data_IF_047384537812
#
_entry.id   IF_047384537812
#
_cell.length_a   1.000
_cell.length_b   1.000
_cell.length_c   1.000
_cell.angle_alpha   90.00
_cell.angle_beta   90.00
_cell.angle_gamma   90.00
#
_symmetry.space_group_name_H-M   'P 1'
#
loop_
_entity.id
_entity.type
_entity.pdbx_description
1 polymer ?
#
# COMPACT_ATOMS: atom_id res chain seq x y z
N UNK A 1 3.08 1.59 26.82
CA UNK A 1 2.86 2.74 27.43
C UNK A 1 2.01 3.85 27.82
N UNK A 2 1.08 4.03 28.81
CA UNK A 2 -0.07 5.09 28.43
C UNK A 2 0.97 6.38 28.86
N UNK A 3 0.69 7.50 28.33
CA UNK A 3 0.68 9.17 28.32
C UNK A 3 0.72 9.46 29.78
N UNK A 4 1.53 10.05 30.24
CA UNK A 4 1.32 10.44 32.15
C UNK A 4 1.52 12.31 31.58
N UNK A 5 0.12 12.75 32.10
CA UNK A 5 -0.19 14.30 32.03
C UNK A 5 -1.37 14.36 33.33
N UNK A 6 -1.23 16.04 33.69
CA UNK A 6 -1.66 16.88 34.13
C UNK A 6 -3.55 16.65 34.44
N UNK A 7 -4.01 16.23 33.18
CA UNK A 7 -5.08 16.41 32.81
C UNK A 7 -5.41 14.66 31.71
N UNK A 8 -6.39 14.14 31.81
CA UNK A 8 -7.10 13.04 31.07
C UNK A 8 -6.17 13.45 29.58
N UNK A 9 -5.03 12.72 29.04
CA UNK A 9 -4.94 12.77 27.63
C UNK A 9 -5.47 11.82 27.13
N UNK A 10 -6.95 12.22 26.79
CA UNK A 10 -7.47 11.46 25.08
C UNK A 10 -7.89 12.13 23.68
N UNK A 11 -7.46 12.07 23.23
CA UNK A 11 -7.42 12.94 21.77
C UNK A 11 -8.17 11.96 20.47
N UNK A 12 -8.78 12.16 20.21
CA UNK A 12 -9.37 11.32 19.22
C UNK A 12 -7.93 11.97 18.03
N UNK A 13 -7.53 10.41 16.64
CA UNK A 13 -6.99 10.69 15.88
C UNK A 13 -7.25 11.65 14.86
N UNK A 14 -6.21 12.96 14.96
CA UNK A 14 -6.44 13.83 13.48
C UNK A 14 -6.12 13.23 13.01
N UNK A 15 -6.01 11.82 11.84
CA UNK A 15 -5.85 11.09 10.77
C UNK A 15 -6.89 9.92 11.40
N UNK A 16 -8.37 9.95 11.61
CA UNK A 16 -9.12 9.19 11.95
C UNK A 16 -9.36 9.04 10.67
N UNK A 17 -10.13 7.46 10.22
CA UNK A 17 -11.36 7.12 8.83
C UNK A 17 -12.02 8.59 8.98
N UNK A 18 -12.70 8.34 9.83
CA UNK A 18 -13.91 9.18 9.68
C UNK A 18 -13.59 10.83 8.79
N UNK A 19 -12.68 10.91 9.03
CA UNK A 19 -12.50 12.40 8.13
C UNK A 19 -11.80 12.23 7.01
N UNK A 20 -12.04 11.16 6.34
CA UNK A 20 -11.79 11.02 4.83
C UNK A 20 -13.15 10.27 3.61
N UNK A 21 -14.16 10.21 5.12
CA UNK A 21 -15.27 10.03 4.43
C UNK A 21 -15.38 8.41 3.70
N UNK A 22 -15.53 8.15 2.83
CA UNK A 22 -15.69 6.63 1.76
C UNK A 22 -14.56 6.29 1.26
N UNK A 23 -12.88 7.44 1.68
CA UNK A 23 -11.82 7.17 0.96
C UNK A 23 -10.96 6.68 2.57
N UNK A 24 -9.95 6.24 1.64
CA UNK A 24 -8.84 6.18 3.20
C UNK A 24 -7.49 6.46 2.18
N UNK A 25 -6.56 6.09 3.10
CA UNK A 25 -4.95 6.51 2.98
C UNK A 25 -4.65 5.19 2.79
N UNK A 26 -3.19 5.11 1.86
CA UNK A 26 -2.97 3.65 1.60
C UNK A 26 -1.12 4.19 0.99
N UNK A 27 -0.49 3.33 1.89
CA UNK A 27 0.74 3.63 1.60
C UNK A 27 1.61 2.62 0.93
N UNK A 28 2.02 2.60 -0.33
CA UNK A 28 2.46 2.54 -1.04
C UNK A 28 4.19 1.60 -1.15
N UNK A 29 4.65 0.81 -0.72
CA UNK A 29 6.22 0.50 -0.77
C UNK A 29 6.52 -0.44 -1.90
N UNK A 30 7.62 0.07 -2.23
CA UNK A 30 8.80 -0.62 -3.27
C UNK A 30 9.86 -1.04 -2.73
N UNK A 31 10.05 -2.32 -2.66
CA UNK A 31 10.96 -3.01 -1.62
C UNK A 31 12.20 -2.88 -2.14
N UNK A 32 12.56 -3.56 -3.09
CA UNK A 32 13.43 -3.70 -4.47
C UNK A 32 13.86 -2.30 -4.84
N UNK A 33 13.63 -1.24 -4.61
CA UNK A 33 14.54 0.15 -5.29
C UNK A 33 14.70 1.01 -3.79
N UNK A 34 15.60 1.68 -3.84
CA UNK A 34 16.06 2.91 -3.32
C UNK A 34 15.72 4.49 -3.67
N UNK A 35 15.52 4.33 -5.23
CA UNK A 35 15.41 5.41 -5.72
C UNK A 35 13.89 6.14 -4.77
N UNK A 36 12.91 5.63 -4.67
CA UNK A 36 12.00 6.61 -3.88
C UNK A 36 12.49 6.19 -2.10
N UNK A 37 12.63 7.71 -1.81
CA UNK A 37 12.83 7.83 -0.25
C UNK A 37 12.03 7.25 0.76
N UNK A 38 10.94 6.81 0.48
CA UNK A 38 9.76 6.34 1.60
C UNK A 38 8.58 5.94 0.42
N UNK A 39 7.92 5.41 1.20
CA UNK A 39 6.55 4.68 0.80
C UNK A 39 5.83 5.74 -0.20
N UNK A 40 5.37 6.07 -0.51
CA UNK A 40 4.09 6.93 -1.12
C UNK A 40 2.58 6.80 -0.58
N UNK A 41 1.85 8.11 -0.34
CA UNK A 41 0.98 8.11 0.51
C UNK A 41 -0.34 8.51 -1.00
N UNK A 42 -0.83 7.61 -0.93
CA UNK A 42 -2.19 7.77 -1.72
C UNK A 42 -3.69 7.77 -1.28
N UNK A 43 -4.30 8.84 -1.34
CA UNK A 43 -5.84 8.57 -0.92
C UNK A 43 -6.23 7.84 -2.47
N UNK A 44 -7.45 7.00 -2.14
CA UNK A 44 -8.29 6.33 -2.94
C UNK A 44 -9.56 5.78 -2.64
N UNK A 45 -10.67 6.05 -3.15
CA UNK A 45 -12.00 5.31 -2.64
C UNK A 45 -11.64 3.63 -2.21
N UNK A 46 -12.65 3.33 -0.89
CA UNK A 46 -12.43 2.27 -0.50
C UNK A 46 -13.03 1.39 -1.12
N UNK A 47 -13.86 1.39 -2.29
CA UNK A 47 -14.79 0.58 -3.54
C UNK A 47 -14.01 0.78 -4.33
N UNK A 48 -12.28 1.19 -4.62
CA UNK A 48 -11.91 1.17 -5.70
C UNK A 48 -11.35 -0.27 -5.66
N UNK A 49 -11.70 -0.99 -6.92
CA UNK A 49 -11.28 -1.95 -7.29
C UNK A 49 -9.34 -2.59 -7.07
N UNK A 50 -8.70 -3.73 -6.87
CA UNK A 50 -7.25 -4.20 -6.64
C UNK A 50 -6.80 -3.59 -8.12
N UNK A 51 -7.21 -4.03 -9.51
CA UNK A 51 -7.14 -3.93 -10.78
C UNK A 51 -6.62 -2.11 -10.82
N UNK A 52 -7.84 -1.53 -10.61
CA UNK A 52 -7.77 0.12 -10.99
C UNK A 52 -6.85 0.38 -10.02
N UNK A 53 -6.75 0.39 -8.41
CA UNK A 53 -6.18 0.59 -8.03
C UNK A 53 -4.35 0.52 -8.71
N UNK A 54 -3.87 -1.00 -8.80
CA UNK A 54 -2.33 -1.03 -9.31
C UNK A 54 -2.53 -0.39 -10.40
N UNK A 55 -3.17 0.04 -11.39
CA UNK A 55 -3.28 0.51 -12.76
C UNK A 55 -2.94 2.08 -12.62
N UNK A 56 -3.54 2.34 -11.44
CA UNK A 56 -3.69 4.08 -11.41
C UNK A 56 -2.57 4.68 -10.48
N UNK A 57 -2.60 3.81 -9.49
CA UNK A 57 -2.15 4.40 -8.34
C UNK A 57 -0.58 3.43 -8.31
N UNK A 58 -0.50 2.51 -8.57
CA UNK A 58 1.07 1.84 -7.87
C UNK A 58 2.01 1.81 -9.71
N UNK A 59 1.25 1.06 -10.35
CA UNK A 59 2.06 1.27 -11.81
C UNK A 59 2.64 2.54 -12.42
N UNK A 60 1.94 3.73 -12.41
CA UNK A 60 2.36 4.93 -13.04
C UNK A 60 3.68 5.20 -11.91
N UNK A 61 3.21 5.19 -10.88
CA UNK A 61 4.57 5.53 -9.55
C UNK A 61 6.08 4.68 -9.91
N UNK A 62 5.55 3.18 -9.83
CA UNK A 62 6.83 2.45 -10.07
C UNK A 62 7.38 2.54 -11.43
N UNK A 63 6.69 2.95 -12.56
CA UNK A 63 7.17 3.04 -13.66
C UNK A 63 8.37 4.62 -13.67
N UNK A 64 8.03 5.33 -12.89
CA UNK A 64 9.14 6.44 -12.87
C UNK A 64 10.25 6.41 -12.54
N UNK A 65 10.41 4.79 -12.35
CA UNK A 65 11.52 4.15 -12.05
C UNK A 65 12.34 3.38 -13.31
N UNK A 66 13.39 3.95 -13.87
CA UNK A 66 13.36 3.33 -14.90
C UNK A 66 14.18 1.86 -14.68
N UNK A 67 14.53 1.10 -13.56
CA UNK A 67 14.99 -0.17 -13.38
C UNK A 67 13.67 -0.89 -12.97
N UNK A 68 12.67 -0.34 -13.18
CA UNK A 68 11.39 -0.92 -12.85
C UNK A 68 10.57 -1.90 -13.95
N UNK A 69 10.57 -3.15 -14.10
CA UNK A 69 10.17 -3.97 -15.13
C UNK A 69 8.33 -3.88 -14.86
N UNK A 70 7.33 -3.36 -15.70
CA UNK A 70 6.67 -3.37 -15.41
C UNK A 70 5.53 -4.77 -15.94
N UNK A 71 6.02 -5.70 -16.56
CA UNK A 71 5.59 -7.23 -17.03
C UNK A 71 5.84 -7.91 -16.05
N UNK A 72 6.63 -7.71 -15.00
CA UNK A 72 7.48 -8.64 -13.86
C UNK A 72 6.67 -9.25 -13.38
N UNK A 73 6.55 -10.65 -12.71
CA UNK A 73 5.37 -10.89 -11.90
C UNK A 73 5.65 -10.22 -10.89
N UNK A 74 4.52 -9.49 -9.69
CA UNK A 74 4.60 -9.07 -8.35
C UNK A 74 4.26 -9.50 -7.45
N UNK A 75 5.00 -9.72 -6.52
CA UNK A 75 4.78 -9.89 -4.92
C UNK A 75 4.47 -8.95 -4.01
N UNK A 76 3.07 -9.41 -3.88
CA UNK A 76 2.81 -8.46 -2.24
C UNK A 76 3.08 -8.95 -0.96
N UNK A 77 2.72 -7.34 -0.17
CA UNK A 77 2.70 -7.78 1.16
C UNK A 77 1.28 -6.60 1.36
N UNK A 78 0.99 -7.07 2.72
CA UNK A 78 -0.07 -6.08 3.32
C UNK A 78 0.50 -5.98 4.67
N UNK A 79 0.87 -4.68 5.62
CA UNK A 79 1.32 -4.32 6.64
C UNK A 79 2.38 -5.86 6.98
N UNK A 80 3.46 -6.06 6.07
CA UNK A 80 4.43 -7.11 5.97
C UNK A 80 4.14 -8.31 5.79
N UNK A 81 2.86 -8.67 5.92
CA UNK A 81 2.12 -9.94 5.86
C UNK A 81 2.33 -10.27 3.89
N UNK A 82 2.41 -11.78 3.85
CA UNK A 82 2.44 -12.05 2.53
C UNK A 82 0.77 -11.74 2.33
N UNK A 83 0.76 -10.98 0.72
CA UNK A 83 -0.88 -11.11 0.16
C UNK A 83 -0.77 -11.15 -0.72
N UNK A 84 -1.77 -12.14 -1.44
CA UNK A 84 -2.46 -12.43 -2.81
C UNK A 84 -4.08 -11.87 -3.37
N UNK A 85 -4.16 -10.44 -3.57
CA UNK A 85 -4.97 -9.78 -4.23
C UNK A 85 -5.70 -10.40 -4.86
N UNK A 86 -6.86 -10.48 -5.27
CA UNK A 86 -7.70 -10.91 -6.32
C UNK A 86 -8.54 -8.94 -7.32
N UNK A 87 -8.11 -9.41 -8.49
CA UNK A 87 -8.00 -8.04 -9.50
C UNK A 87 -9.36 -7.72 -9.23
N UNK A 88 -10.48 -8.38 -9.46
CA UNK A 88 -12.21 -8.15 -9.21
C UNK A 88 -12.61 -7.27 -7.75
N UNK A 89 -11.53 -7.37 -6.92
CA UNK A 89 -12.47 -7.05 -5.29
C UNK A 89 -12.01 -6.04 -5.00
N UNK A 90 -12.61 -5.36 -4.30
CA UNK A 90 -12.43 -4.01 -3.80
C UNK A 90 -11.37 -4.08 -2.50
N UNK A 91 -10.75 -2.48 -2.30
CA UNK A 91 -9.68 -2.98 -1.56
C UNK A 91 -10.26 -3.21 -0.22
N UNK A 92 -11.45 -2.46 0.13
CA UNK A 92 -12.40 -3.20 1.75
C UNK A 92 -12.29 -4.40 1.89
N UNK A 93 -12.65 -5.28 0.37
CA UNK A 93 -12.85 -6.71 0.68
C UNK A 93 -11.80 -7.35 0.87
N UNK A 94 -10.52 -7.06 0.37
CA UNK A 94 -9.67 -7.32 0.77
C UNK A 94 -8.80 -7.35 1.55
N UNK A 95 -9.70 -6.33 3.07
CA UNK A 95 -9.08 -6.10 4.23
C UNK A 95 -7.87 -5.29 4.38
N UNK A 96 -7.86 -4.58 3.22
CA UNK A 96 -7.21 -2.60 3.08
C UNK A 96 -7.76 -2.06 3.79
N UNK A 97 -6.96 -1.33 4.62
CA UNK A 97 -7.89 -0.21 5.72
C UNK A 97 -6.99 1.06 5.53
N UNK A 98 -7.99 1.86 6.17
CA UNK A 98 -7.11 3.37 6.69
C UNK A 98 -5.20 3.48 6.88
N UNK A 99 -4.46 3.85 6.49
CA UNK A 99 -3.12 3.63 6.79
C UNK A 99 -2.22 2.50 6.41
N UNK A 100 -2.92 1.47 5.96
CA UNK A 100 -2.37 0.09 5.65
C UNK A 100 -1.20 0.35 4.54
N UNK A 101 -0.03 -0.27 4.71
CA UNK A 101 1.09 -0.46 4.21
C UNK A 101 0.84 -1.00 3.36
N UNK A 102 0.95 -1.24 1.63
CA UNK A 102 0.89 -2.05 0.59
C UNK A 102 2.38 -2.31 0.12
N UNK A 103 3.27 -3.07 0.36
CA UNK A 103 4.47 -3.71 -0.54
C UNK A 103 4.45 -4.37 -2.02
N UNK A 104 4.89 -3.56 -2.83
CA UNK A 104 5.36 -4.47 -4.01
C UNK A 104 6.77 -5.14 -4.15
N UNK A 105 7.14 -5.76 -4.12
CA UNK A 105 8.40 -6.52 -4.88
C UNK A 105 8.33 -7.01 -5.96
N UNK A 106 9.20 -6.62 -6.84
CA UNK A 106 9.94 -7.99 -8.43
C UNK A 106 9.76 -9.09 -7.65
N UNK A 107 8.85 -10.28 -8.11
CA UNK A 107 9.43 -11.53 -7.80
C UNK A 107 10.98 -12.16 -8.34
N UNK A 108 11.53 -12.83 -7.17
CA UNK A 108 12.83 -12.57 -7.81
C UNK A 108 12.85 -13.96 -9.09
N UNK A 109 12.90 -13.40 -9.90
CA UNK A 109 13.13 -13.92 -11.27
C UNK A 109 13.86 -15.49 -11.01
N UNK A 110 13.16 -16.92 -11.19
CA UNK A 110 13.60 -18.07 -10.48
C UNK A 110 14.50 -18.68 -11.43
N UNK A 111 15.41 -18.73 -10.19
CA UNK A 111 16.93 -19.49 -10.52
C UNK A 111 16.92 -20.46 -11.39
N UNK A 112 16.41 -20.20 -12.82
CA UNK A 112 16.67 -21.00 -14.21
C UNK A 112 18.27 -21.38 -14.10
N UNK A 113 18.98 -22.20 -13.21
CA UNK A 113 19.87 -23.19 -13.42
C UNK A 113 19.98 -23.58 -14.85
N UNK A 114 20.66 -23.39 -15.48
CA UNK A 114 21.10 -24.20 -17.04
C UNK A 114 22.41 -23.83 -16.67
#
# INVERSE_FOLDING_TARGET
MAIKSLAPYEFESRSAQKLYGDDMLVHVLRRDSMLFCSAVAVRVPQTMTWKEFVDTQVLPWCTSDPDFNAEGPFSWRLVEQEFTPSDDKTLAELGIRHKNTVSIDIAPVGNTKG
#
